data_IF_968466267165
#
_entry.id   IF_968466267165
#
_cell.length_a   1.000
_cell.length_b   1.000
_cell.length_c   1.000
_cell.angle_alpha   90.00
_cell.angle_beta   90.00
_cell.angle_gamma   90.00
#
_symmetry.space_group_name_H-M   'P 1'
#
loop_
_entity.id
_entity.type
_entity.pdbx_description
1 polymer ?
#
# COMPACT_ATOMS: atom_id res chain seq x y z
N UNK A 1 -21.92 2.92 -5.01
CA UNK A 1 -21.19 4.26 -5.51
C UNK A 1 -22.05 5.59 -5.21
N UNK A 2 -21.46 6.08 -4.22
CA UNK A 2 -22.86 6.95 -3.62
C UNK A 2 -21.92 8.48 -4.41
N UNK A 3 -23.25 9.33 -3.85
CA UNK A 3 -23.17 10.76 -4.85
C UNK A 3 -21.55 11.28 -4.32
N UNK A 4 -21.01 10.76 -3.07
CA UNK A 4 -19.99 11.40 -2.90
C UNK A 4 -18.28 10.86 -3.68
N UNK A 5 -19.03 9.70 -4.12
CA UNK A 5 -17.74 9.21 -5.00
C UNK A 5 -17.84 9.64 -6.17
N UNK A 6 -18.99 9.91 -7.05
CA UNK A 6 -19.08 10.71 -8.18
C UNK A 6 -17.90 12.40 -7.86
N UNK A 7 -18.25 12.97 -6.87
CA UNK A 7 -17.66 14.12 -6.97
C UNK A 7 -16.53 14.25 -6.26
N UNK A 8 -16.17 13.32 -5.41
CA UNK A 8 -14.54 12.95 -5.50
C UNK A 8 -13.46 12.92 -6.96
N UNK A 9 -14.37 12.35 -7.75
CA UNK A 9 -14.08 12.09 -9.08
C UNK A 9 -13.61 12.93 -10.16
N UNK A 10 -14.23 14.53 -9.95
CA UNK A 10 -14.38 15.03 -11.18
C UNK A 10 -12.71 16.07 -11.15
N UNK A 11 -12.81 16.13 -12.36
CA UNK A 11 -11.08 16.28 -12.88
C UNK A 11 -10.69 17.62 -12.30
N UNK A 12 -11.44 18.51 -11.83
CA UNK A 12 -11.51 19.75 -11.48
C UNK A 12 -10.80 19.49 -9.77
N UNK A 13 -11.38 18.96 -9.42
CA UNK A 13 -10.99 18.74 -7.74
C UNK A 13 -9.75 17.84 -7.73
N UNK A 14 -9.73 16.94 -8.52
CA UNK A 14 -8.55 16.19 -8.39
C UNK A 14 -7.27 17.54 -8.92
N UNK A 15 -7.38 17.96 -9.74
CA UNK A 15 -6.75 18.92 -9.95
C UNK A 15 -5.97 20.02 -8.70
N UNK A 16 -7.20 20.60 -8.03
CA UNK A 16 -7.26 21.20 -7.16
C UNK A 16 -6.43 20.73 -5.86
N UNK A 17 -6.88 19.45 -5.69
CA UNK A 17 -6.15 18.37 -4.54
C UNK A 17 -4.86 17.77 -5.00
N UNK A 18 -4.49 18.20 -6.21
CA UNK A 18 -3.01 17.78 -6.35
C UNK A 18 -1.72 19.17 -6.46
N UNK A 19 -2.70 20.29 -6.88
CA UNK A 19 -2.08 21.58 -6.00
C UNK A 19 -1.71 21.87 -4.85
N UNK A 20 -3.15 21.21 -4.22
CA UNK A 20 -2.99 21.21 -2.27
C UNK A 20 -1.57 20.31 -2.20
N UNK A 21 -1.20 18.93 -2.68
CA UNK A 21 -0.05 18.28 -2.53
C UNK A 21 0.87 19.17 -2.74
N UNK A 22 1.40 19.57 -3.79
CA UNK A 22 2.78 20.50 -3.82
C UNK A 22 3.02 21.29 -3.18
N UNK A 23 1.97 21.80 -2.90
CA UNK A 23 1.86 23.12 -1.55
C UNK A 23 2.85 22.37 0.07
N UNK A 24 2.39 21.03 -0.08
CA UNK A 24 2.89 20.96 1.04
C UNK A 24 3.64 19.54 0.86
N UNK A 25 4.53 19.55 -0.56
CA UNK A 25 5.69 18.87 -0.80
C UNK A 25 5.55 16.98 -1.20
N UNK A 26 4.52 17.15 -1.20
CA UNK A 26 4.01 15.51 -1.27
C UNK A 26 4.03 15.52 -2.51
N UNK A 27 4.91 15.01 -3.54
CA UNK A 27 5.20 15.19 -5.03
C UNK A 27 4.53 13.77 -5.49
N UNK A 28 4.39 12.38 -4.82
CA UNK A 28 4.02 11.31 -4.85
C UNK A 28 2.50 11.31 -5.20
N UNK A 29 1.54 12.01 -4.47
CA UNK A 29 0.06 12.46 -4.17
C UNK A 29 -0.30 13.50 -5.59
N UNK A 30 0.51 14.67 -5.86
CA UNK A 30 0.18 15.28 -6.33
C UNK A 30 0.27 14.78 -7.90
N UNK A 31 1.26 13.68 -8.21
CA UNK A 31 0.98 12.92 -9.52
C UNK A 31 0.38 12.14 -9.83
N UNK A 32 -0.19 11.44 -8.67
CA UNK A 32 -0.96 10.53 -8.73
C UNK A 32 -2.92 10.96 -8.79
N UNK A 33 -2.61 12.48 -8.18
CA UNK A 33 -4.07 13.22 -8.58
C UNK A 33 -4.13 13.74 -9.59
N UNK A 34 -2.97 14.37 -10.33
CA UNK A 34 -2.55 14.53 -11.55
C UNK A 34 -3.34 13.46 -12.59
N UNK A 35 -2.37 12.31 -12.51
CA UNK A 35 -2.66 11.21 -13.39
C UNK A 35 -3.62 10.65 -13.36
N UNK A 36 -4.67 10.90 -12.34
CA UNK A 36 -6.10 10.37 -12.45
C UNK A 36 -7.31 11.68 -12.94
N UNK A 37 -6.33 12.84 -13.06
CA UNK A 37 -7.28 13.63 -13.54
C UNK A 37 -7.10 13.91 -15.23
N UNK A 38 -6.08 13.33 -15.43
CA UNK A 38 -5.71 13.09 -16.81
C UNK A 38 -6.29 11.58 -17.88
N UNK A 39 -6.64 11.02 -16.86
CA UNK A 39 -7.11 9.33 -17.33
C UNK A 39 -8.66 9.57 -17.49
N UNK A 40 -9.54 10.48 -16.09
CA UNK A 40 -10.34 10.86 -16.59
C UNK A 40 -11.26 11.98 -17.62
N UNK A 41 -10.40 12.83 -17.72
CA UNK A 41 -10.38 14.12 -18.91
C UNK A 41 -9.21 14.09 -20.03
N UNK A 42 -8.65 13.49 -21.06
CA UNK A 42 -8.12 13.63 -21.40
C UNK A 42 -8.16 14.65 -22.08
N UNK A 43 -8.91 15.41 -22.45
CA UNK A 43 -9.14 16.29 -23.15
C UNK A 43 -8.93 17.88 -22.69
N UNK A 44 -8.30 17.21 -21.06
CA UNK A 44 -7.94 18.70 -20.37
C UNK A 44 -6.89 19.28 -20.16
N UNK A 45 -6.71 20.68 -20.74
CA UNK A 45 -5.03 21.28 -21.06
C UNK A 45 -4.51 21.13 -19.89
N UNK A 46 -4.85 21.68 -18.51
CA UNK A 46 -4.77 22.10 -17.81
C UNK A 46 -4.06 20.90 -16.54
N UNK A 47 -4.58 20.03 -16.75
CA UNK A 47 -4.41 18.47 -15.99
C UNK A 47 -3.27 17.69 -16.84
N UNK A 48 -2.69 18.36 -18.09
CA UNK A 48 -1.37 17.43 -18.82
C UNK A 48 -0.31 18.45 -18.50
N UNK A 49 -0.93 20.11 -18.36
CA UNK A 49 0.51 20.93 -17.34
C UNK A 49 0.63 21.02 -16.37
N UNK A 50 -0.45 20.73 -15.58
CA UNK A 50 0.09 20.40 -14.36
C UNK A 50 0.84 19.10 -13.51
N UNK A 51 0.67 18.25 -14.47
CA UNK A 51 1.17 16.86 -14.80
C UNK A 51 3.00 16.86 -15.08
N UNK A 52 2.95 17.40 -16.10
CA UNK A 52 4.20 18.36 -16.83
C UNK A 52 5.29 18.88 -15.05
N UNK A 53 4.16 19.69 -14.70
CA UNK A 53 5.21 20.44 -13.46
C UNK A 53 5.96 19.40 -12.26
N UNK A 54 4.93 18.47 -11.83
CA UNK A 54 5.39 17.81 -10.92
C UNK A 54 6.25 16.44 -11.82
N UNK A 55 6.78 16.40 -13.22
CA UNK A 55 6.73 14.96 -13.78
C UNK A 55 8.93 15.22 -13.64
N UNK A 56 9.33 14.61 -12.98
CA UNK A 56 11.23 15.19 -12.89
C UNK A 56 12.08 14.34 -14.05
N UNK A 57 10.90 13.08 -14.86
CA UNK A 57 11.90 13.03 -16.19
C UNK A 57 11.89 14.09 -17.51
N UNK A 58 12.74 14.45 -17.86
CA UNK A 58 12.37 15.53 -18.77
C UNK A 58 11.77 15.00 -19.93
N UNK A 59 11.63 14.02 -20.72
CA UNK A 59 11.31 13.29 -21.93
C UNK A 59 9.53 12.74 -21.66
N UNK A 60 9.43 12.59 -20.23
CA UNK A 60 8.17 12.74 -19.88
C UNK A 60 7.16 13.78 -19.57
N UNK A 61 7.63 14.93 -18.66
CA UNK A 61 7.76 16.24 -18.78
C UNK A 61 7.30 17.06 -20.26
N UNK A 62 8.22 16.98 -21.33
CA UNK A 62 8.01 17.64 -22.72
C UNK A 62 6.65 16.80 -22.94
N UNK A 63 6.77 15.70 -23.20
CA UNK A 63 5.83 14.84 -23.54
C UNK A 63 4.41 15.16 -23.26
N UNK A 64 4.08 15.43 -21.59
CA UNK A 64 2.98 16.07 -21.38
C UNK A 64 2.52 17.68 -21.71
N UNK A 65 3.69 18.11 -21.73
CA UNK A 65 3.26 19.72 -22.15
C UNK A 65 3.58 19.92 -24.06
N UNK A 66 3.83 18.81 -24.71
CA UNK A 66 3.31 18.51 -25.98
C UNK A 66 1.61 18.30 -25.98
N UNK A 67 1.15 17.90 -25.39
CA UNK A 67 -0.19 17.45 -25.14
C UNK A 67 -1.12 18.12 -24.78
N UNK A 68 -0.33 19.19 -23.54
CA UNK A 68 -1.26 20.34 -22.81
C UNK A 68 -1.28 21.63 -23.94
N UNK A 69 -0.09 21.24 -24.78
CA UNK A 69 -0.35 22.36 -26.14
C UNK A 69 -0.88 22.59 -27.15
N UNK A 70 -1.11 20.95 -27.63
CA UNK A 70 -1.87 20.53 -28.35
C UNK A 70 -3.46 20.83 -28.03
N UNK A 71 -4.04 20.96 -26.66
CA UNK A 71 -5.10 21.23 -26.39
C UNK A 71 -5.74 22.61 -26.15
N UNK A 72 -4.54 23.47 -25.46
CA UNK A 72 -4.84 24.66 -25.49
C UNK A 72 -3.26 25.27 -26.12
N UNK A 73 -3.37 25.65 -27.56
CA UNK A 73 -2.57 26.76 -28.47
C UNK A 73 -2.57 27.84 -28.07
N UNK A 74 -3.24 28.63 -27.46
CA UNK A 74 -3.18 29.86 -27.05
C UNK A 74 -2.45 30.24 -25.81
N UNK A 75 -2.49 29.23 -24.92
CA UNK A 75 -1.92 29.32 -23.44
C UNK A 75 -0.07 29.96 -23.57
N UNK A 76 -0.04 30.82 -23.13
CA UNK A 76 1.46 31.57 -22.93
C UNK A 76 2.24 30.69 -21.89
N UNK A 77 1.81 30.15 -20.89
CA UNK A 77 2.64 29.37 -19.91
C UNK A 77 3.44 27.89 -20.62
N UNK A 78 2.45 27.27 -20.60
CA UNK A 78 2.35 25.93 -21.37
C UNK A 78 3.59 26.29 -22.53
N UNK A 79 3.43 27.53 -23.50
CA UNK A 79 4.29 27.74 -24.38
C UNK A 79 5.90 27.63 -24.09
N UNK A 80 5.71 28.58 -22.90
CA UNK A 80 7.30 29.05 -22.09
C UNK A 80 7.53 27.75 -22.00
N UNK A 81 6.96 26.52 -20.85
CA UNK A 81 6.96 25.57 -19.98
C UNK A 81 7.92 24.28 -21.25
N UNK A 82 7.68 24.35 -22.45
CA UNK A 82 7.72 23.28 -23.39
C UNK A 82 8.78 24.41 -23.89
N UNK A 83 8.98 25.32 -24.21
CA UNK A 83 10.39 26.06 -24.71
C UNK A 83 11.72 25.91 -23.84
N UNK A 84 11.21 25.33 -22.45
CA UNK A 84 12.21 25.34 -21.10
C UNK A 84 12.47 23.91 -21.26
N UNK A 85 11.59 23.62 -21.07
CA UNK A 85 11.69 21.91 -21.64
C UNK A 85 12.66 21.35 -22.72
N UNK A 86 12.37 22.17 -23.91
CA UNK A 86 13.46 21.57 -25.36
C UNK A 86 14.49 22.12 -25.07
N UNK A 87 14.77 23.20 -24.33
CA UNK A 87 16.00 23.95 -24.24
C UNK A 87 16.87 23.14 -22.83
N UNK A 88 16.16 22.64 -22.11
CA UNK A 88 17.06 21.38 -21.11
C UNK A 88 17.56 20.20 -21.85
N UNK A 89 16.91 19.70 -22.47
CA UNK A 89 16.70 18.10 -23.47
C UNK A 89 18.52 18.72 -24.35
N UNK A 90 18.29 19.91 -25.04
CA UNK A 90 19.35 20.33 -25.94
C UNK A 90 20.53 20.74 -24.95
N UNK A 91 20.52 21.38 -24.68
CA UNK A 91 21.47 20.83 -23.23
C UNK A 91 21.91 19.94 -22.52
N UNK A 92 21.41 18.89 -22.58
CA UNK A 92 21.96 17.50 -22.55
C UNK A 92 21.70 17.49 -21.16
N UNK A 93 20.95 18.33 -20.44
CA UNK A 93 20.45 18.15 -19.04
C UNK A 93 19.48 16.88 -18.67
N UNK A 94 19.37 15.56 -19.60
CA UNK A 94 18.87 14.21 -19.20
C UNK A 94 19.51 14.14 -17.83
N UNK A 95 18.31 13.93 -16.76
CA UNK A 95 19.10 13.44 -15.22
C UNK A 95 20.42 12.87 -15.49
N UNK A 96 21.04 13.49 -14.68
CA UNK A 96 22.27 12.78 -14.78
C UNK A 96 22.18 12.05 -14.06
N UNK A 97 22.73 10.37 -14.65
CA UNK A 97 22.43 8.88 -14.92
C UNK A 97 23.15 9.19 -12.92
N UNK A 98 22.39 8.28 -11.78
CA UNK A 98 22.91 7.88 -10.71
C UNK A 98 24.29 7.95 -10.78
N UNK A 99 24.81 8.65 -9.92
CA UNK A 99 26.53 8.75 -9.95
C UNK A 99 26.82 7.87 -9.18
N UNK A 100 26.95 6.39 -9.70
CA UNK A 100 27.70 5.20 -8.83
C UNK A 100 28.64 5.63 -9.71
N UNK A 101 29.43 6.20 -8.94
CA UNK A 101 31.33 6.36 -9.35
C UNK A 101 31.86 5.77 -10.38
N UNK A 102 31.95 6.33 -11.59
CA UNK A 102 32.67 5.27 -12.60
C UNK A 102 33.95 5.91 -12.88
N UNK A 103 34.51 6.53 -11.58
CA UNK A 103 35.55 7.24 -11.00
C UNK A 103 36.49 6.26 -11.25
N UNK A 104 36.79 4.66 -12.13
CA UNK A 104 37.94 4.41 -11.28
C UNK A 104 38.03 3.54 -12.82
N UNK A 105 37.17 3.79 -14.13
CA UNK A 105 38.23 3.11 -15.16
C UNK A 105 39.25 3.85 -15.36
N UNK A 106 40.35 3.74 -14.53
CA UNK A 106 41.58 3.24 -15.14
C UNK A 106 41.73 1.66 -16.10
N UNK A 107 42.53 1.96 -17.08
CA UNK A 107 42.90 0.82 -17.67
C UNK A 107 43.31 -0.81 -17.14
N UNK A 108 42.31 -1.44 -16.88
CA UNK A 108 42.58 -2.60 -16.07
C UNK A 108 42.50 -3.15 -17.58
N UNK A 109 42.91 -4.51 -17.31
CA UNK A 109 43.07 -5.59 -19.00
C UNK A 109 41.71 -6.22 -18.75
N UNK A 110 40.92 -6.41 -19.27
CA UNK A 110 39.70 -7.74 -19.49
C UNK A 110 40.09 -8.75 -18.65
N UNK A 111 39.65 -8.88 -16.83
CA UNK A 111 39.11 -9.92 -15.80
C UNK A 111 38.88 -11.51 -17.10
N UNK A 112 39.66 -12.17 -17.69
CA UNK A 112 39.23 -13.54 -17.83
C UNK A 112 38.29 -14.25 -16.70
N UNK A 113 37.24 -14.51 -17.27
CA UNK A 113 36.14 -14.92 -16.92
C UNK A 113 36.36 -16.08 -15.38
N UNK A 114 36.15 -16.22 -14.54
CA UNK A 114 36.29 -16.93 -13.25
C UNK A 114 36.50 -17.78 -13.58
N UNK A 115 37.07 -19.36 -13.21
CA UNK A 115 37.39 -20.28 -13.45
C UNK A 115 35.97 -20.52 -12.06
N UNK A 116 34.90 -21.43 -12.39
CA UNK A 116 33.38 -21.25 -12.40
C UNK A 116 33.49 -22.73 -11.39
N UNK A 117 34.22 -22.51 -9.94
CA UNK A 117 34.44 -23.39 -8.97
C UNK A 117 33.19 -23.45 -8.65
N UNK A 118 32.24 -24.66 -9.19
CA UNK A 118 31.37 -25.29 -8.94
C UNK A 118 31.06 -25.76 -7.69
N UNK A 119 30.68 -25.16 -6.44
CA UNK A 119 30.00 -25.09 -5.46
C UNK A 119 28.65 -25.30 -5.43
N UNK A 120 28.96 -26.84 -4.43
CA UNK A 120 27.33 -27.46 -4.22
C UNK A 120 26.72 -26.68 -3.04
N UNK A 121 25.02 -26.72 -3.84
CA UNK A 121 24.31 -25.97 -2.72
C UNK A 121 24.42 -26.58 -1.56
N UNK A 122 24.35 -26.10 -0.26
CA UNK A 122 24.10 -26.20 1.26
C UNK A 122 23.35 -26.92 1.40
N UNK A 123 21.92 -27.24 1.00
CA UNK A 123 20.79 -27.83 0.94
C UNK A 123 21.16 -29.46 0.23
N UNK A 124 21.54 -28.94 -0.69
CA UNK A 124 21.29 -30.03 -1.80
C UNK A 124 23.03 -30.44 -2.30
N UNK A 125 23.94 -30.95 -1.79
CA UNK A 125 25.27 -31.41 -1.95
C UNK A 125 25.45 -32.04 -3.50
N UNK A 126 24.52 -32.95 -4.18
CA UNK A 126 24.49 -33.55 -5.67
C UNK A 126 24.19 -32.37 -6.49
N UNK A 127 23.77 -31.05 -6.30
CA UNK A 127 23.62 -30.09 -7.35
C UNK A 127 24.69 -29.23 -6.70
N UNK A 128 25.68 -28.83 -8.32
CA UNK A 128 26.79 -27.71 -8.66
C UNK A 128 25.70 -26.55 -8.76
N UNK A 129 26.53 -25.29 -8.24
CA UNK A 129 25.51 -24.08 -8.61
C UNK A 129 26.39 -23.09 -8.55
N UNK A 130 26.50 -22.03 -9.54
CA UNK A 130 27.21 -20.63 -9.51
C UNK A 130 26.22 -19.66 -9.07
N UNK A 131 25.21 -19.89 -8.14
CA UNK A 131 24.05 -19.40 -7.29
C UNK A 131 24.60 -18.85 -6.32
N UNK A 132 24.89 -17.63 -5.63
CA UNK A 132 25.19 -16.89 -4.01
C UNK A 132 24.16 -16.36 -3.38
N UNK A 133 23.30 -16.57 -2.27
CA UNK A 133 22.39 -15.68 -1.49
C UNK A 133 23.09 -14.35 -1.45
N UNK A 134 22.64 -13.11 -1.95
CA UNK A 134 23.16 -11.97 -1.66
C UNK A 134 23.11 -11.54 -0.52
N UNK A 135 22.65 -11.64 0.73
CA UNK A 135 23.20 -11.62 2.16
C UNK A 135 24.06 -12.47 2.72
N UNK A 136 23.78 -13.39 2.82
CA UNK A 136 24.55 -14.45 3.62
C UNK A 136 25.90 -14.86 2.66
N UNK A 137 26.14 -15.29 1.36
CA UNK A 137 26.96 -16.06 0.01
C UNK A 137 27.13 -17.15 0.10
N UNK A 138 26.07 -17.68 0.64
CA UNK A 138 26.19 -18.97 0.59
C UNK A 138 25.43 -19.79 -0.88
N UNK A 139 26.63 -21.10 -1.39
CA UNK A 139 26.09 -21.38 -2.35
C UNK A 139 24.47 -21.97 -2.28
N UNK A 140 23.76 -21.63 -3.24
CA UNK A 140 22.02 -22.01 -3.55
C UNK A 140 21.90 -22.25 -5.03
N UNK A 141 20.98 -23.54 -5.24
CA UNK A 141 20.78 -24.25 -6.39
C UNK A 141 19.40 -23.37 -6.97
N UNK A 142 18.92 -23.25 -7.93
CA UNK A 142 18.11 -22.72 -8.77
C UNK A 142 16.85 -23.05 -8.01
N UNK A 143 16.61 -24.50 -7.66
CA UNK A 143 15.65 -24.70 -7.04
C UNK A 143 15.64 -23.85 -5.51
N UNK A 144 16.15 -23.73 -4.46
CA UNK A 144 16.25 -22.86 -3.40
C UNK A 144 16.46 -21.69 -3.34
N UNK A 145 16.52 -21.01 -4.66
CA UNK A 145 17.11 -19.31 -4.70
C UNK A 145 15.62 -18.95 -4.88
N UNK A 146 15.42 -17.94 -3.93
CA UNK A 146 14.44 -17.10 -4.19
C UNK A 146 14.71 -15.71 -4.73
N UNK A 147 13.87 -15.63 -5.37
CA UNK A 147 13.69 -14.00 -6.17
C UNK A 147 13.72 -12.96 -5.14
N UNK A 148 14.02 -11.59 -4.76
CA UNK A 148 13.94 -10.28 -4.30
C UNK A 148 14.09 -9.36 -5.04
N UNK A 149 13.79 -8.15 -4.84
CA UNK A 149 13.72 -7.22 -5.73
C UNK A 149 15.36 -6.71 -5.87
N UNK A 150 16.27 -7.31 -4.66
CA UNK A 150 17.61 -7.02 -4.56
C UNK A 150 18.67 -8.45 -5.22
N UNK A 151 18.19 -8.99 -5.72
CA UNK A 151 18.87 -10.05 -6.24
C UNK A 151 18.26 -11.64 -5.41
N UNK A 152 18.99 -12.79 -5.05
CA UNK A 152 18.46 -14.12 -5.06
C UNK A 152 18.70 -14.54 -3.68
N UNK A 153 18.12 -15.08 -2.72
CA UNK A 153 18.02 -15.11 -1.60
C UNK A 153 18.11 -16.72 -1.06
N UNK A 154 18.82 -16.97 -0.35
CA UNK A 154 18.51 -18.02 0.27
C UNK A 154 17.12 -18.43 1.68
N UNK A 155 16.92 -20.10 1.81
CA UNK A 155 15.35 -19.64 2.37
C UNK A 155 15.59 -18.93 3.69
N UNK A 156 16.65 -19.49 4.43
CA UNK A 156 16.76 -18.85 5.64
C UNK A 156 17.03 -17.31 5.86
N UNK A 157 18.15 -17.29 5.21
CA UNK A 157 17.61 -15.17 4.99
C UNK A 157 16.66 -14.81 4.19
N UNK A 158 15.90 -15.45 3.64
CA UNK A 158 14.10 -14.90 3.18
C UNK A 158 13.35 -15.38 4.68
N UNK A 159 13.83 -16.13 5.16
CA UNK A 159 12.61 -16.14 6.38
C UNK A 159 13.53 -15.19 7.93
N UNK A 160 14.30 -15.04 7.64
CA UNK A 160 14.97 -13.89 8.67
C UNK A 160 14.32 -12.10 8.22
N UNK A 161 14.13 -12.35 7.00
CA UNK A 161 13.65 -10.84 6.20
C UNK A 161 12.03 -11.19 6.57
N UNK A 162 11.63 -11.51 6.85
CA UNK A 162 10.24 -11.64 7.01
C UNK A 162 9.77 -10.51 8.41
N UNK A 163 9.03 -9.41 7.96
CA UNK A 163 9.07 -8.08 8.57
C UNK A 163 8.46 -8.30 10.24
N UNK A 164 9.22 -8.24 11.46
CA UNK A 164 9.07 -8.79 12.53
C UNK A 164 7.46 -8.68 12.93
N UNK A 165 6.41 -7.93 12.42
CA UNK A 165 4.92 -7.88 12.28
C UNK A 165 4.35 -9.01 12.10
N UNK A 166 4.80 -10.14 11.07
CA UNK A 166 4.27 -11.46 11.30
C UNK A 166 4.71 -12.46 11.85
N UNK A 167 5.74 -11.91 12.84
CA UNK A 167 6.02 -12.68 14.37
C UNK A 167 5.22 -12.67 15.12
N UNK A 168 3.72 -13.99 15.45
CA UNK A 168 2.82 -13.38 16.24
C UNK A 168 3.69 -14.02 17.03
N UNK A 169 4.23 -13.37 18.69
CA UNK A 169 4.10 -14.31 19.65
C UNK A 169 3.48 -14.46 20.52
N UNK A 170 2.76 -15.73 21.39
CA UNK A 170 1.85 -16.06 21.80
C UNK A 170 1.61 -15.06 22.59
N UNK A 171 2.31 -14.47 23.56
CA UNK A 171 1.86 -13.23 24.56
C UNK A 171 0.69 -12.19 23.66
N UNK A 172 1.10 -11.53 22.86
CA UNK A 172 0.83 -11.01 21.43
C UNK A 172 -0.75 -11.00 21.56
N UNK A 173 -0.96 -12.97 20.65
CA UNK A 173 -1.90 -12.86 20.38
C UNK A 173 -2.90 -13.24 21.14
N UNK A 174 -2.49 -13.14 22.67
CA UNK A 174 -3.57 -13.47 23.74
C UNK A 174 -3.99 -11.85 23.76
N UNK A 175 -3.17 -11.16 24.07
CA UNK A 175 -3.16 -9.43 24.24
C UNK A 175 -4.13 -9.15 23.22
N UNK A 176 -4.07 -9.22 21.67
CA UNK A 176 -4.78 -8.64 21.12
C UNK A 176 -6.33 -9.08 21.00
N UNK A 177 -6.38 -10.67 21.23
CA UNK A 177 -7.47 -11.30 21.47
C UNK A 177 -8.69 -10.42 22.44
N UNK A 178 -7.77 -10.73 23.70
CA UNK A 178 -8.63 -9.96 24.97
C UNK A 178 -9.23 -8.28 24.61
N UNK A 179 -8.45 -7.90 24.26
CA UNK A 179 -8.82 -6.11 23.76
C UNK A 179 -10.33 -6.39 22.52
N UNK A 180 -9.50 -7.52 21.72
CA UNK A 180 -10.55 -7.58 21.03
C UNK A 180 -12.06 -7.87 21.19
N UNK A 181 -12.21 -8.79 22.39
CA UNK A 181 -13.25 -9.38 23.12
C UNK A 181 -13.66 -8.23 23.45
N UNK A 182 -13.23 -7.34 24.81
CA UNK A 182 -13.38 -6.53 25.53
C UNK A 182 -14.57 -5.10 24.91
N UNK A 183 -13.69 -4.75 23.80
CA UNK A 183 -14.16 -4.12 22.83
C UNK A 183 -15.40 -4.13 22.32
N UNK A 184 -15.48 -5.52 22.02
CA UNK A 184 -16.29 -5.98 21.11
C UNK A 184 -17.77 -6.09 21.75
N UNK A 185 -17.54 -6.53 23.04
CA UNK A 185 -18.44 -6.86 24.11
C UNK A 185 -19.39 -5.55 24.51
N UNK A 186 -18.40 -4.75 24.31
CA UNK A 186 -19.25 -3.49 24.82
C UNK A 186 -19.99 -2.46 24.27
N UNK A 187 -19.27 -2.90 22.67
CA UNK A 187 -20.12 -1.51 21.62
C UNK A 187 -21.60 -2.75 21.34
N UNK A 188 -21.57 -4.23 21.12
CA UNK A 188 -22.58 -5.03 20.78
C UNK A 188 -23.31 -4.66 22.28
N UNK A 189 -23.07 -4.92 23.32
CA UNK A 189 -23.99 -4.55 25.00
C UNK A 189 -24.34 -2.95 24.37
N UNK A 190 -23.70 -2.08 23.97
CA UNK A 190 -24.51 -1.07 23.60
C UNK A 190 -25.43 -0.73 22.49
N UNK A 191 -25.23 -1.43 21.45
CA UNK A 191 -25.94 -1.69 19.92
C UNK A 191 -27.34 -2.38 20.74
N UNK A 192 -27.32 -4.01 21.41
CA UNK A 192 -28.02 -4.40 21.72
C UNK A 192 -29.32 -3.28 22.67
N UNK A 193 -28.65 -3.15 23.71
CA UNK A 193 -29.25 -1.99 24.44
C UNK A 193 -30.40 -1.01 24.19
N UNK A 194 -29.64 -0.22 23.19
CA UNK A 194 -30.39 0.51 21.91
C UNK A 194 -30.95 0.19 21.16
N UNK A 195 -31.04 -0.49 20.86
CA UNK A 195 -32.37 -1.57 20.09
C UNK A 195 -32.95 -2.01 20.63
N UNK A 196 -33.13 -2.42 21.88
CA UNK A 196 -34.01 -3.08 23.21
C UNK A 196 -35.30 -1.33 23.12
N UNK A 197 -34.70 -0.05 23.65
CA UNK A 197 -35.71 0.56 23.43
C UNK A 197 -35.95 1.30 22.23
N UNK A 198 -35.78 1.10 21.07
CA UNK A 198 -35.96 1.54 20.01
C UNK A 198 -37.13 0.61 18.90
N UNK A 199 -37.05 -1.20 19.29
CA UNK A 199 -37.46 -2.13 18.41
C UNK A 199 -36.79 -2.26 17.44
N UNK A 200 -37.94 -2.05 16.30
CA UNK A 200 -37.56 -2.50 15.18
C UNK A 200 -36.52 -1.28 14.44
N UNK A 201 -36.63 -0.31 14.89
CA UNK A 201 -35.46 0.87 14.17
C UNK A 201 -34.17 0.71 14.78
N UNK A 202 -33.86 0.07 15.93
CA UNK A 202 -32.89 -0.68 16.28
C UNK A 202 -32.10 -2.00 15.85
N UNK A 203 -32.76 -2.13 14.27
CA UNK A 203 -32.20 -2.83 13.04
C UNK A 203 -31.32 -2.46 12.26
N UNK A 204 -32.07 -1.27 12.02
CA UNK A 204 -31.17 -0.11 11.10
C UNK A 204 -29.95 0.53 11.81
N UNK A 205 -30.62 0.74 13.20
CA UNK A 205 -29.35 0.92 14.18
C UNK A 205 -27.77 0.04 14.17
N UNK A 206 -28.65 -1.10 13.98
CA UNK A 206 -27.34 -2.13 13.83
C UNK A 206 -26.80 -2.10 12.70
N UNK A 207 -27.12 -2.32 11.78
CA UNK A 207 -27.03 -2.06 10.58
C UNK A 207 -25.72 -1.27 9.90
N UNK A 208 -26.12 -0.20 10.51
CA UNK A 208 -25.44 1.43 10.39
C UNK A 208 -24.02 1.30 11.17
N UNK A 209 -24.08 0.74 12.46
CA UNK A 209 -23.01 1.10 13.53
C UNK A 209 -22.52 -0.31 13.50
N UNK A 210 -22.66 -1.03 13.21
CA UNK A 210 -21.90 -3.02 12.75
C UNK A 210 -20.68 -2.45 12.12
N UNK A 211 -20.67 -1.73 10.80
CA UNK A 211 -19.92 -1.62 10.51
C UNK A 211 -18.56 -0.42 10.56
N UNK A 212 -18.86 0.56 11.14
CA UNK A 212 -18.43 1.58 12.10
C UNK A 212 -17.70 0.86 13.15
N UNK A 213 -18.58 -0.21 14.14
CA UNK A 213 -18.16 -0.62 14.76
C UNK A 213 -16.59 -1.97 14.91
N UNK A 214 -16.95 -2.14 13.70
CA UNK A 214 -15.84 -3.48 12.87
C UNK A 214 -14.13 -2.15 12.90
N UNK A 215 -14.29 -1.46 12.18
CA UNK A 215 -13.08 -0.23 12.53
C UNK A 215 -12.91 0.41 13.14
N UNK A 216 -13.68 0.62 14.49
CA UNK A 216 -13.27 0.97 16.07
C UNK A 216 -12.50 -0.25 16.49
N UNK A 217 -12.79 -1.52 16.74
CA UNK A 217 -11.96 -3.01 17.17
C UNK A 217 -11.35 -2.64 16.10
N UNK A 218 -10.85 -2.96 15.02
CA UNK A 218 -9.34 -2.53 14.27
C UNK A 218 -8.50 -1.89 14.51
N UNK A 219 -8.96 -0.58 14.77
CA UNK A 219 -8.59 0.44 15.00
C UNK A 219 -7.60 -0.05 16.56
N UNK A 220 -7.88 -0.22 17.84
CA UNK A 220 -7.86 -0.48 18.72
C UNK A 220 -6.91 -1.97 19.06
N UNK A 221 -7.16 -2.88 18.39
CA UNK A 221 -6.39 -3.79 18.39
C UNK A 221 -5.11 -3.64 17.66
N UNK A 222 -5.34 -2.48 16.57
CA UNK A 222 -3.53 -2.22 15.73
C UNK A 222 -2.39 -1.48 16.95
N UNK A 223 -3.53 -0.50 17.78
CA UNK A 223 -2.70 0.22 19.00
C UNK A 223 -2.22 -0.64 19.69
N UNK A 224 -3.04 -1.49 19.97
CA UNK A 224 -2.80 -2.37 21.73
C UNK A 224 -1.77 -3.39 21.18
N UNK A 225 -1.39 -3.82 19.53
CA UNK A 225 -0.91 -5.11 19.38
C UNK A 225 0.71 -4.37 18.35
N UNK A 226 0.18 -3.20 18.73
CA UNK A 226 1.94 -2.88 17.00
C UNK A 226 1.68 -2.87 16.04
N UNK A 227 0.68 -2.69 15.37
CA UNK A 227 0.43 -2.75 13.99
C UNK A 227 0.92 -4.52 13.73
N UNK A 228 0.76 -5.38 14.19
CA UNK A 228 1.15 -6.97 14.19
C UNK A 228 -0.04 -7.64 13.42
N UNK A 229 0.43 -7.52 11.85
CA UNK A 229 -0.71 -8.62 11.14
C UNK A 229 -0.25 -10.24 10.71
N UNK A 230 -1.47 -10.52 10.26
CA UNK A 230 -1.16 -12.07 9.69
C UNK A 230 -2.69 -12.63 10.04
N UNK A 231 -2.39 -13.80 9.12
CA UNK A 231 -3.81 -14.80 8.97
C UNK A 231 -4.75 -15.74 10.60
N UNK A 232 -3.51 -15.51 10.96
CA UNK A 232 -3.61 -15.84 12.48
C UNK A 232 -4.61 -14.71 13.74
N UNK A 233 -4.11 -13.32 13.07
CA UNK A 233 -4.45 -12.52 13.81
C UNK A 233 -5.76 -12.30 13.57
N UNK A 234 -6.46 -12.31 12.32
CA UNK A 234 -7.18 -11.76 11.48
C UNK A 234 -8.39 -13.53 12.04
N UNK A 235 -7.87 -14.59 12.54
CA UNK A 235 -8.91 -15.67 13.28
C UNK A 235 -8.81 -15.00 14.25
N UNK A 236 -7.70 -14.91 15.16
CA UNK A 236 -8.16 -14.87 16.35
C UNK A 236 -9.36 -13.47 16.72
N UNK A 237 -9.28 -12.28 15.98
CA UNK A 237 -9.59 -11.14 16.11
C UNK A 237 -11.26 -11.33 15.66
N UNK A 238 -11.57 -12.23 14.58
CA UNK A 238 -13.09 -12.78 13.97
C UNK A 238 -13.31 -13.59 15.07
N UNK A 239 -12.89 -14.26 15.82
CA UNK A 239 -13.71 -15.36 17.25
C UNK A 239 -13.92 -14.34 18.17
N UNK A 240 -12.97 -13.69 18.63
CA UNK A 240 -13.28 -13.34 20.00
C UNK A 240 -14.28 -11.61 19.69
N UNK A 241 -14.84 -11.46 18.08
CA UNK A 241 -15.81 -10.74 17.89
C UNK A 241 -17.14 -11.67 18.05
N UNK A 242 -16.88 -12.71 17.58
CA UNK A 242 -17.83 -13.69 17.00
C UNK A 242 -18.03 -14.38 18.84
N UNK A 243 -17.48 -14.84 19.61
CA UNK A 243 -17.74 -15.12 21.03
C UNK A 243 -18.22 -14.01 21.34
N UNK A 244 -18.20 -12.88 21.50
CA UNK A 244 -18.51 -11.58 22.45
C UNK A 244 -20.14 -11.49 21.86
N UNK A 245 -20.79 -11.64 20.70
CA UNK A 245 -21.86 -11.44 19.83
C UNK A 245 -22.30 -12.67 20.31
N UNK A 246 -22.58 -13.96 20.01
CA UNK A 246 -22.92 -15.06 20.30
C UNK A 246 -23.12 -15.35 21.92
N UNK A 247 -22.36 -14.75 22.99
CA UNK A 247 -22.60 -14.15 24.42
C UNK A 247 -23.61 -13.76 24.72
N UNK A 248 -23.47 -12.11 23.57
CA UNK A 248 -25.22 -11.23 24.21
C UNK A 248 -26.40 -11.99 23.20
N UNK A 249 -26.20 -12.46 22.27
CA UNK A 249 -27.43 -13.00 21.33
C UNK A 249 -28.48 -13.35 21.91
N UNK A 250 -28.49 -14.41 23.05
CA UNK A 250 -29.52 -14.64 23.61
C UNK A 250 -30.51 -13.52 24.86
N UNK A 251 -29.84 -12.93 24.55
CA UNK A 251 -30.37 -11.86 25.75
C UNK A 251 -30.70 -10.40 24.82
N UNK A 252 -29.86 -10.68 23.96
CA UNK A 252 -30.34 -9.06 23.29
C UNK A 252 -30.83 -9.06 21.56
N UNK A 253 -31.02 -10.87 21.39
CA UNK A 253 -31.26 -10.94 19.99
C UNK A 253 -31.09 -10.76 18.38
N UNK A 254 -31.59 -10.76 17.86
CA UNK A 254 -31.07 -10.69 15.93
C UNK A 254 -30.33 -9.66 16.09
N UNK A 255 -30.32 -7.89 16.30
CA UNK A 255 -29.80 -6.61 16.16
C UNK A 255 -28.20 -7.32 16.20
N UNK A 256 -28.09 -8.04 17.92
CA UNK A 256 -26.58 -7.99 17.97
C UNK A 256 -25.64 -9.11 16.92
N UNK A 257 -26.48 -9.86 16.68
CA UNK A 257 -26.06 -11.43 15.66
C UNK A 257 -25.86 -10.35 14.65
N UNK A 258 -26.84 -9.52 13.53
CA UNK A 258 -26.78 -8.77 12.64
C UNK A 258 -25.11 -7.72 12.66
N UNK A 259 -24.92 -7.10 14.13
CA UNK A 259 -23.95 -6.33 14.20
C UNK A 259 -22.95 -7.23 14.37
N UNK A 260 -22.81 -8.39 14.78
CA UNK A 260 -21.54 -9.10 14.96
C UNK A 260 -20.80 -9.55 13.10
N UNK A 261 -21.90 -9.89 12.54
CA UNK A 261 -21.67 -10.05 10.90
C UNK A 261 -21.18 -9.47 10.16
N UNK A 262 -21.47 -7.90 10.72
CA UNK A 262 -21.01 -6.83 9.87
C UNK A 262 -19.62 -6.22 10.60
N UNK A 263 -19.27 -6.44 11.98
CA UNK A 263 -17.85 -6.73 11.98
C UNK A 263 -17.18 -7.08 11.90
N UNK A 264 -17.47 -8.67 12.12
CA UNK A 264 -16.20 -9.68 11.46
C UNK A 264 -15.90 -8.85 9.95
N UNK A 265 -17.28 -8.79 9.18
CA UNK A 265 -16.37 -8.53 7.84
C UNK A 265 -15.92 -7.51 7.92
N UNK A 266 -16.11 -6.35 8.15
CA UNK A 266 -15.19 -4.79 8.29
C UNK A 266 -13.68 -5.04 8.94
N UNK A 267 -13.87 -6.36 10.42
CA UNK A 267 -12.26 -6.20 10.94
C UNK A 267 -11.73 -6.82 9.61
N UNK A 268 -11.94 -8.00 9.12
CA UNK A 268 -11.40 -8.74 8.69
C UNK A 268 -10.89 -8.05 7.62
N UNK A 269 -11.77 -7.20 6.75
CA UNK A 269 -11.64 -6.52 5.81
C UNK A 269 -10.18 -5.37 6.06
N UNK A 270 -10.57 -4.90 7.05
CA UNK A 270 -9.19 -3.55 7.79
C UNK A 270 -8.07 -4.42 8.07
N UNK A 271 -7.86 -5.50 8.94
CA UNK A 271 -6.84 -6.55 9.06
C UNK A 271 -5.85 -7.10 7.81
N UNK A 272 -6.61 -7.06 6.81
CA UNK A 272 -6.39 -7.67 5.21
C UNK A 272 -5.28 -6.53 4.82
#
# INVERSE_FOLDING_TARGET
>A
MNATDANDAAPELLIARGHAAVRDGDTIAARAAFRRATELSPAHAAAWHALAGVTAVLRDRRAHLVRARALAPDDPAIAADLTQADAWIAAGLALAPSQRRIDAATDEPAVSAPDVMTESCYRHPERSTGLRCTQCDQPICGSCATLSPVGQLCPDCRTARRPPNYQVDTSHWLLGSLAAFGVAFGVHLGIGLIALFTGFLGLFIAAIAGSAAGELIGRVVDRVTRLKRGRTMQLAVGVAIGVSGLMLAPLLGVPVLLACVLAIIAAVRYLR
#
